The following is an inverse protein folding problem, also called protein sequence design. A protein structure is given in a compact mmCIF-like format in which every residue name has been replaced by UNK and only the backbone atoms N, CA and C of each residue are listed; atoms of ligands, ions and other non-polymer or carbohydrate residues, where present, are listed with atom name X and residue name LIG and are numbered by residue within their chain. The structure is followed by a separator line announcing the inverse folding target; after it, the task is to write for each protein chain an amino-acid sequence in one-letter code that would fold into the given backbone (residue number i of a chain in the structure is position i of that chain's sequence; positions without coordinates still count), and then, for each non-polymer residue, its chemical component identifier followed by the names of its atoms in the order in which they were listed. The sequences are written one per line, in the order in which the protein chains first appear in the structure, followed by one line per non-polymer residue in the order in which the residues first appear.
data_IF_503011474257
#
_entry.id   IF_503011474257
#
_cell.length_a   1.000
_cell.length_b   1.000
_cell.length_c   1.000
_cell.angle_alpha   90.00
_cell.angle_beta   90.00
_cell.angle_gamma   90.00
#
_symmetry.space_group_name_H-M   'P 1'
#
loop_
_entity.id
_entity.type
_entity.pdbx_description
1 polymer ?
#
# COMPACT_ATOMS: atom_id res chain seq x y z
N UNK A 1 -23.81 27.29 55.14
CA UNK A 1 -24.72 26.03 55.00
C UNK A 1 -25.21 26.24 53.60
N UNK A 2 -25.13 25.52 52.67
CA UNK A 2 -25.84 25.81 51.25
C UNK A 2 -25.55 27.10 49.82
N UNK A 3 -25.20 26.63 49.02
CA UNK A 3 -25.10 25.73 48.55
C UNK A 3 -24.92 26.78 47.05
N UNK A 4 -24.02 25.78 45.77
CA UNK A 4 -23.56 26.15 44.65
C UNK A 4 -24.37 27.35 43.34
N UNK A 5 -24.20 28.13 43.00
CA UNK A 5 -24.22 27.88 41.40
C UNK A 5 -23.26 28.92 40.74
N UNK A 6 -22.39 28.74 40.44
CA UNK A 6 -21.22 29.83 39.83
C UNK A 6 -21.57 29.56 37.79
N UNK A 7 -22.72 30.38 37.14
CA UNK A 7 -22.85 30.35 36.01
C UNK A 7 -21.92 31.38 35.24
N UNK A 8 -20.64 30.22 34.85
CA UNK A 8 -20.19 31.27 33.61
C UNK A 8 -19.61 30.07 33.21
N UNK A 9 -19.16 30.11 31.34
CA UNK A 9 -19.12 28.82 30.72
C UNK A 9 -19.35 27.12 30.43
N UNK A 10 -20.12 26.62 30.16
CA UNK A 10 -20.00 26.04 29.01
C UNK A 10 -21.51 25.71 28.22
N UNK A 11 -21.34 25.80 27.36
CA UNK A 11 -22.69 24.33 26.13
C UNK A 11 -23.08 25.64 24.82
N UNK A 12 -21.49 26.11 24.00
CA UNK A 12 -21.80 25.77 22.72
C UNK A 12 -22.16 24.21 22.32
N UNK A 13 -23.79 24.65 22.15
CA UNK A 13 -23.49 23.22 21.42
C UNK A 13 -25.75 22.72 21.31
N UNK A 14 -26.23 22.63 20.25
CA UNK A 14 -27.45 21.90 20.08
C UNK A 14 -28.61 23.85 19.67
N UNK A 15 -28.08 24.30 18.65
CA UNK A 15 -29.48 24.15 17.86
C UNK A 15 -30.73 25.38 17.98
N UNK A 16 -30.73 25.44 16.77
CA UNK A 16 -31.41 26.49 16.29
C UNK A 16 -31.60 27.38 14.75
N UNK A 17 -31.65 26.39 13.51
CA UNK A 17 -32.60 27.12 12.70
C UNK A 17 -32.63 28.09 11.96
N UNK A 18 -31.81 28.22 11.22
CA UNK A 18 -31.60 29.97 10.19
C UNK A 18 -31.49 29.10 8.48
N UNK A 19 -32.64 28.69 8.15
CA UNK A 19 -33.15 28.60 6.40
C UNK A 19 -32.79 29.89 6.24
N UNK A 20 -31.46 29.81 5.37
CA UNK A 20 -30.88 30.76 5.04
C UNK A 20 -30.39 29.89 3.13
N UNK A 21 -31.31 30.28 1.86
CA UNK A 21 -31.13 29.50 0.91
C UNK A 21 -29.71 30.06 0.29
N UNK A 22 -28.98 29.20 0.06
CA UNK A 22 -27.47 29.31 -0.54
C UNK A 22 -26.67 27.80 -0.39
N UNK A 23 -27.41 26.69 -0.53
CA UNK A 23 -26.64 25.91 -0.67
C UNK A 23 -26.50 24.61 -1.33
N UNK A 24 -26.94 25.12 -2.60
CA UNK A 24 -26.98 24.31 -3.43
C UNK A 24 -25.80 24.33 -4.48
N UNK A 25 -25.01 25.32 -4.22
CA UNK A 25 -23.73 24.90 -5.00
C UNK A 25 -22.49 24.54 -5.29
N UNK A 26 -22.70 23.82 -3.65
CA UNK A 26 -21.24 23.05 -2.96
C UNK A 26 -21.67 21.29 -2.59
N UNK A 27 -22.48 21.22 -3.35
CA UNK A 27 -22.73 19.87 -2.75
C UNK A 27 -21.66 18.79 -3.65
N UNK A 28 -21.52 19.14 -5.10
CA UNK A 28 -20.78 18.40 -6.21
C UNK A 28 -19.23 17.61 -5.84
N UNK A 29 -18.59 18.63 -4.88
CA UNK A 29 -17.47 17.85 -4.57
C UNK A 29 -16.66 17.64 -2.94
N UNK A 30 -16.81 16.41 -2.53
CA UNK A 30 -15.82 16.05 -1.33
C UNK A 30 -15.05 16.29 -1.34
N UNK A 31 -14.04 16.66 -0.15
CA UNK A 31 -12.95 16.55 0.06
C UNK A 31 -12.71 15.21 0.78
N UNK A 32 -10.85 14.67 0.32
CA UNK A 32 -10.54 13.49 1.01
C UNK A 32 -10.07 13.63 2.30
N UNK A 33 -10.72 12.74 3.18
CA UNK A 33 -10.53 12.03 4.28
C UNK A 33 -11.50 11.38 5.27
N UNK A 34 -10.89 10.90 6.40
CA UNK A 34 -11.75 9.84 7.04
C UNK A 34 -12.94 10.21 7.41
N UNK A 35 -13.94 9.38 6.38
CA UNK A 35 -15.31 9.44 6.85
C UNK A 35 -16.30 10.96 5.68
N UNK A 36 -15.54 11.73 4.88
CA UNK A 36 -16.18 12.35 4.16
C UNK A 36 -16.33 11.59 2.88
N UNK A 37 -17.58 11.19 2.43
CA UNK A 37 -18.39 10.63 1.31
C UNK A 37 -18.88 11.91 0.10
N UNK A 38 -18.56 11.28 -0.68
CA UNK A 38 -19.25 11.99 -2.38
C UNK A 38 -20.26 10.99 -2.56
N UNK A 39 -21.29 11.69 -2.32
CA UNK A 39 -22.46 10.65 -2.61
C UNK A 39 -23.07 11.30 -3.98
N UNK A 40 -23.36 10.01 -4.74
CA UNK A 40 -23.84 10.27 -5.87
C UNK A 40 -24.60 8.61 -6.15
N UNK A 41 -26.38 9.28 -6.29
CA UNK A 41 -27.67 8.43 -5.93
C UNK A 41 -27.42 7.65 -4.57
N UNK A 42 -27.25 6.29 -4.26
CA UNK A 42 -27.40 5.36 -3.12
C UNK A 42 -26.32 5.01 -2.48
N UNK A 43 -24.94 5.30 -3.14
CA UNK A 43 -23.43 5.32 -2.88
C UNK A 43 -23.10 6.54 -2.76
N UNK A 44 -21.96 5.98 -1.50
CA UNK A 44 -20.61 6.72 -1.26
C UNK A 44 -19.43 6.57 -1.97
N UNK A 45 -18.81 7.59 -2.06
CA UNK A 45 -17.17 7.65 -2.09
C UNK A 45 -16.38 7.98 -1.11
N UNK A 46 -15.20 7.67 -0.76
CA UNK A 46 -14.37 8.20 0.12
C UNK A 46 -12.44 8.15 -0.31
N UNK A 47 -12.09 8.62 -0.27
CA UNK A 47 -10.41 8.37 -0.47
C UNK A 47 -9.99 7.97 0.69
N UNK A 48 -9.59 6.66 0.98
CA UNK A 48 -8.84 6.35 2.24
C UNK A 48 -7.41 7.13 2.17
N UNK A 49 -6.90 6.84 1.31
CA UNK A 49 -5.44 7.40 1.00
C UNK A 49 -4.70 7.45 -0.07
N UNK A 50 -3.64 8.70 -0.16
CA UNK A 50 -3.33 8.67 -1.36
C UNK A 50 -1.62 8.46 -0.99
N UNK A 51 -0.68 7.43 -2.61
CA UNK A 51 0.27 7.13 -2.09
C UNK A 51 0.85 7.49 -3.50
N UNK A 52 1.97 8.75 -2.94
CA UNK A 52 2.74 8.71 -4.87
C UNK A 52 4.45 8.56 -4.64
N UNK A 53 4.36 7.80 -5.78
CA UNK A 53 5.96 7.04 -5.79
C UNK A 53 6.06 5.85 -6.22
N UNK A 54 7.24 5.08 -5.83
CA UNK A 54 7.32 3.70 -7.12
C UNK A 54 6.42 2.55 -5.84
N UNK A 55 5.69 1.88 -6.90
CA UNK A 55 4.88 0.78 -6.41
C UNK A 55 5.62 -0.05 -6.96
N UNK A 56 5.04 -1.74 -6.06
CA UNK A 56 5.02 -3.02 -6.35
C UNK A 56 4.07 -3.16 -7.79
N UNK A 57 5.07 -3.93 -8.60
CA UNK A 57 4.23 -4.28 -9.68
C UNK A 57 4.38 -5.86 -10.04
N UNK A 58 3.40 -6.80 -10.65
CA UNK A 58 3.64 -7.95 -10.86
C UNK A 58 3.90 -8.20 -12.57
N UNK A 59 5.11 -8.66 -13.19
CA UNK A 59 4.98 -9.19 -14.12
C UNK A 59 4.38 -10.42 -14.61
N UNK A 60 4.01 -11.02 -16.17
CA UNK A 60 3.55 -11.85 -16.67
C UNK A 60 3.78 -12.78 -16.33
N UNK A 61 5.54 -13.06 -15.58
CA UNK A 61 5.56 -14.78 -15.32
C UNK A 61 5.94 -14.85 -13.34
N UNK A 62 5.44 -13.54 -13.28
CA UNK A 62 5.34 -14.07 -11.69
C UNK A 62 6.52 -13.19 -11.15
N UNK A 63 7.12 -12.31 -11.94
CA UNK A 63 8.18 -11.53 -11.88
C UNK A 63 8.19 -10.65 -10.99
N UNK A 64 7.91 -9.99 -9.85
CA UNK A 64 7.92 -8.82 -9.16
C UNK A 64 8.84 -7.78 -8.77
N UNK A 65 8.74 -6.16 -9.32
CA UNK A 65 9.66 -5.47 -9.26
C UNK A 65 8.53 -4.43 -8.65
N UNK A 66 9.28 -3.27 -9.39
CA UNK A 66 8.89 -1.60 -8.82
C UNK A 66 8.60 -1.03 -10.19
N UNK A 67 7.77 -0.14 -10.04
CA UNK A 67 7.73 0.72 -11.01
C UNK A 67 8.70 1.17 -11.60
N UNK A 68 8.59 1.55 -13.26
CA UNK A 68 9.88 2.48 -13.73
C UNK A 68 9.73 4.03 -13.63
N UNK A 69 8.63 4.16 -13.07
CA UNK A 69 7.91 5.87 -12.92
C UNK A 69 7.08 5.32 -11.65
N UNK A 70 7.45 7.14 -10.98
CA UNK A 70 6.25 6.81 -10.00
C UNK A 70 5.00 7.12 -10.32
N UNK A 71 3.80 6.93 -9.41
CA UNK A 71 2.22 6.98 -9.26
C UNK A 71 2.20 7.38 -8.57
N UNK A 72 0.71 7.55 -8.64
CA UNK A 72 -0.48 7.55 -7.78
C UNK A 72 -1.27 6.56 -7.60
N UNK A 73 -0.96 5.58 -6.45
CA UNK A 73 -1.61 4.66 -5.90
C UNK A 73 -3.12 5.60 -4.97
N UNK A 74 -4.58 5.62 -5.11
CA UNK A 74 -5.24 6.04 -4.55
C UNK A 74 -6.46 5.26 -3.95
N UNK A 75 -6.25 4.53 -2.67
CA UNK A 75 -7.04 3.48 -1.86
C UNK A 75 -8.95 4.12 -1.62
N UNK A 76 -9.73 3.81 -2.68
CA UNK A 76 -11.31 4.48 -2.25
C UNK A 76 -12.06 3.46 -1.70
N UNK A 77 -13.16 3.74 -0.96
CA UNK A 77 -13.57 3.25 0.12
C UNK A 77 -15.35 3.44 -0.88
N UNK A 78 -15.83 2.50 -1.31
CA UNK A 78 -17.52 2.53 -1.59
C UNK A 78 -18.41 2.36 -0.42
N UNK A 79 -19.48 2.99 -0.45
CA UNK A 79 -20.46 2.28 0.92
C UNK A 79 -21.55 2.67 0.21
N UNK A 80 -22.74 1.74 0.58
CA UNK A 80 -24.34 2.16 0.07
C UNK A 80 -24.86 2.93 1.50
N UNK A 81 -25.16 4.21 1.16
CA UNK A 81 -25.42 5.14 1.91
C UNK A 81 -27.34 4.65 2.16
N UNK A 82 -27.69 4.06 1.21
CA UNK A 82 -29.39 3.46 0.83
C UNK A 82 -29.33 2.05 1.06
N UNK A 83 -29.52 1.46 2.44
CA UNK A 83 -29.86 0.36 2.19
C UNK A 83 -30.65 -0.57 1.82
N UNK A 84 -31.96 0.00 1.32
CA UNK A 84 -33.31 -0.30 1.24
C UNK A 84 -32.86 -1.37 -0.17
N UNK A 85 -32.24 -1.28 -1.07
CA UNK A 85 -31.77 -1.76 -2.24
C UNK A 85 -30.28 -2.61 -2.50
N UNK A 86 -30.03 -3.80 -2.63
CA UNK A 86 -29.23 -4.10 -3.36
C UNK A 86 -27.97 -3.40 -4.34
N UNK A 87 -26.97 -3.21 -4.67
CA UNK A 87 -26.31 -2.55 -5.49
C UNK A 87 -25.26 -3.63 -6.46
N UNK A 88 -24.90 -3.78 -7.45
CA UNK A 88 -23.79 -4.29 -7.93
C UNK A 88 -22.78 -3.42 -8.66
N UNK A 89 -21.58 -2.80 -7.58
CA UNK A 89 -20.56 -2.10 -7.94
C UNK A 89 -19.81 -2.77 -8.47
N UNK A 90 -19.12 -2.40 -10.12
CA UNK A 90 -18.35 -2.78 -10.51
C UNK A 90 -16.99 -2.76 -9.73
N UNK A 91 -15.60 -3.34 -10.30
CA UNK A 91 -14.55 -2.53 -10.42
C UNK A 91 -14.31 -1.21 -11.08
N UNK A 92 -13.93 -0.28 -10.61
CA UNK A 92 -13.59 0.78 -11.50
C UNK A 92 -12.73 0.82 -12.50
N UNK A 93 -11.27 0.08 -12.38
CA UNK A 93 -10.28 -0.33 -12.74
C UNK A 93 -10.24 -2.06 -12.81
N UNK A 94 -10.27 -2.63 -13.85
CA UNK A 94 -9.99 -4.22 -13.58
C UNK A 94 -8.82 -4.50 -14.50
N UNK A 95 -8.24 -5.26 -13.76
CA UNK A 95 -7.37 -6.41 -14.17
C UNK A 95 -7.69 -6.98 -15.60
N UNK A 96 -6.96 -6.70 -16.76
CA UNK A 96 -7.17 -6.97 -18.33
C UNK A 96 -7.93 -6.14 -18.94
N UNK A 97 -8.05 -5.08 -18.60
CA UNK A 97 -8.89 -3.63 -19.16
C UNK A 97 -9.20 -2.60 -18.18
N UNK A 98 -8.97 -1.18 -18.71
CA UNK A 98 -10.17 -0.45 -19.17
C UNK A 98 -11.47 -0.61 -18.74
N UNK A 99 -12.63 -0.57 -17.61
CA UNK A 99 -13.60 -0.83 -18.32
C UNK A 99 -14.08 1.28 -18.35
N UNK A 100 -14.20 0.97 -19.94
CA UNK A 100 -14.53 2.65 -20.14
C UNK A 100 -15.84 2.51 -19.54
N UNK A 101 -16.74 2.94 -18.86
CA UNK A 101 -17.57 4.37 -18.56
C UNK A 101 -18.74 3.44 -19.28
N UNK A 102 -20.00 3.35 -18.63
CA UNK A 102 -21.43 3.54 -18.99
C UNK A 102 -21.57 4.66 -19.32
N UNK A 103 -21.13 5.33 -20.47
CA UNK A 103 -21.57 6.83 -21.13
C UNK A 103 -20.49 7.05 -21.16
N UNK A 104 -20.52 8.94 -21.03
CA UNK A 104 -19.75 10.33 -21.18
C UNK A 104 -18.81 10.33 -20.15
N UNK A 105 -18.72 9.44 -19.11
CA UNK A 105 -18.17 10.20 -17.95
C UNK A 105 -16.93 9.46 -17.71
N UNK A 106 -15.40 9.56 -17.67
CA UNK A 106 -14.15 8.89 -17.17
C UNK A 106 -13.95 9.28 -16.08
N UNK A 107 -13.33 7.94 -15.74
CA UNK A 107 -11.71 8.50 -14.64
C UNK A 107 -10.83 9.17 -14.98
N UNK A 108 -10.65 9.74 -14.14
CA UNK A 108 -9.83 11.17 -14.34
C UNK A 108 -8.95 11.72 -12.90
N UNK A 109 -7.50 12.12 -12.46
CA UNK A 109 -7.44 12.62 -11.90
C UNK A 109 -6.32 13.88 -12.61
N UNK A 110 -6.94 15.23 -11.95
CA UNK A 110 -6.74 16.34 -12.61
C UNK A 110 -5.40 17.07 -11.32
N UNK A 111 -4.51 17.62 -11.84
CA UNK A 111 -3.97 18.99 -10.68
C UNK A 111 -4.34 20.11 -10.93
N UNK A 112 -3.92 20.96 -9.48
CA UNK A 112 -4.23 22.21 -9.54
C UNK A 112 -4.24 23.44 -10.67
N UNK A 113 -3.50 22.86 -11.67
CA UNK A 113 -2.88 23.21 -13.22
C UNK A 113 -4.04 22.87 -14.31
N UNK A 114 -4.83 21.70 -14.38
CA UNK A 114 -5.99 21.21 -14.94
C UNK A 114 -5.27 20.09 -15.57
N UNK A 115 -3.75 20.31 -15.40
CA UNK A 115 -3.18 18.55 -15.93
C UNK A 115 -3.87 17.05 -15.36
N UNK A 116 -3.97 16.52 -16.94
CA UNK A 116 -4.66 15.19 -16.36
C UNK A 116 -3.58 13.81 -16.20
N UNK A 117 -3.78 13.22 -15.33
CA UNK A 117 -2.93 11.98 -15.49
C UNK A 117 -3.22 11.15 -15.59
N UNK A 118 -2.74 9.80 -16.52
CA UNK A 118 -3.38 8.88 -17.05
C UNK A 118 -3.56 7.98 -16.22
N UNK A 119 -4.71 7.26 -16.30
CA UNK A 119 -4.83 5.63 -15.80
C UNK A 119 -3.88 4.72 -15.77
N UNK A 120 -3.49 3.62 -15.09
CA UNK A 120 -2.43 3.09 -15.60
C UNK A 120 -3.37 1.45 -15.94
N UNK A 121 -3.26 1.41 -16.84
CA UNK A 121 -4.13 0.02 -17.12
C UNK A 121 -3.44 -1.18 -16.88
N UNK A 122 -4.24 -2.66 -16.25
CA UNK A 122 -3.96 -3.53 -15.78
C UNK A 122 -3.09 -4.39 -16.72
N UNK A 123 -2.57 -4.26 -17.56
CA UNK A 123 -1.81 -4.92 -18.52
C UNK A 123 0.13 -4.70 -19.27
N UNK A 124 0.58 -5.43 -18.49
CA UNK A 124 2.37 -4.95 -18.99
C UNK A 124 3.09 -5.61 -17.74
N UNK A 125 4.16 -5.48 -17.43
CA UNK A 125 4.74 -5.44 -16.55
C UNK A 125 4.89 -4.65 -14.73
N UNK A 126 3.66 -3.92 -15.52
CA UNK A 126 3.37 -3.08 -14.10
C UNK A 126 2.04 -2.75 -13.39
N UNK A 127 1.29 -4.12 -13.23
CA UNK A 127 0.00 -4.43 -12.33
C UNK A 127 0.35 -4.20 -10.95
N UNK A 128 -0.01 -3.08 -10.54
CA UNK A 128 -0.35 -2.67 -9.28
C UNK A 128 -1.02 -3.67 -8.27
N UNK A 129 -0.19 -4.61 -7.44
CA UNK A 129 -0.50 -5.48 -6.64
C UNK A 129 -2.35 -4.86 -5.90
N UNK A 130 -2.48 -5.98 -5.57
CA UNK A 130 -3.90 -5.68 -4.80
C UNK A 130 -5.50 -4.89 -5.45
N UNK A 131 -5.22 -5.05 -6.48
CA UNK A 131 -6.34 -4.51 -7.46
C UNK A 131 -7.88 -5.71 -7.25
N UNK A 132 -9.19 -4.36 -7.24
CA UNK A 132 -10.25 -5.61 -6.99
C UNK A 132 -10.16 -5.96 -8.25
N UNK A 133 -11.04 -7.40 -8.72
CA UNK A 133 -10.63 -7.51 -10.07
C UNK A 133 -11.89 -8.47 -10.44
N UNK A 134 -13.42 -7.74 -9.73
CA UNK A 134 -14.54 -8.39 -9.61
C UNK A 134 -15.28 -7.06 -9.53
N UNK A 135 -16.59 -8.04 -9.50
CA UNK A 135 -17.84 -6.79 -9.03
C UNK A 135 -18.39 -7.49 -7.72
N UNK A 136 -18.67 -6.09 -6.93
CA UNK A 136 -19.55 -6.99 -5.30
C UNK A 136 -20.65 -6.34 -5.61
N UNK A 137 -21.74 -7.26 -5.05
CA UNK A 137 -22.88 -6.74 -3.95
C UNK A 137 -22.75 -5.92 -2.91
N UNK A 138 -23.07 -4.94 -3.04
CA UNK A 138 -23.59 -4.40 -1.71
C UNK A 138 -25.06 -4.32 -0.99
N UNK A 139 -25.11 -4.51 0.07
CA UNK A 139 -26.85 -4.70 0.74
C UNK A 139 -26.13 -4.26 2.20
N UNK A 140 -27.28 -4.36 2.96
CA UNK A 140 -27.30 -4.29 4.57
C UNK A 140 -26.24 -4.47 5.07
N UNK A 141 -25.73 -6.39 5.00
CA UNK A 141 -24.95 -7.09 6.19
C UNK A 141 -23.37 -6.38 5.24
N UNK A 142 -23.01 -6.60 3.75
CA UNK A 142 -21.69 -6.07 3.67
C UNK A 142 -22.24 -4.61 2.68
N UNK A 143 -21.78 -3.84 3.19
CA UNK A 143 -22.55 -2.52 2.53
C UNK A 143 -21.35 -1.55 1.93
N UNK A 144 -19.90 -2.03 2.09
CA UNK A 144 -18.92 -1.41 1.77
C UNK A 144 -17.88 -2.24 1.25
N UNK A 145 -17.16 -1.44 -0.47
CA UNK A 145 -16.33 -2.17 -0.70
C UNK A 145 -14.67 -1.25 -0.99
N UNK A 146 -14.02 -2.11 -1.40
CA UNK A 146 -12.57 -1.06 -1.70
C UNK A 146 -12.56 -1.31 -2.43
N UNK A 147 -11.69 0.17 -3.06
CA UNK A 147 -10.76 -0.39 -4.79
C UNK A 147 -9.69 0.49 -4.86
N UNK A 148 -8.88 0.06 -5.40
CA UNK A 148 -7.37 0.80 -5.64
C UNK A 148 -7.45 1.29 -7.34
N UNK A 149 -7.09 2.34 -7.31
CA UNK A 149 -7.01 3.31 -8.34
C UNK A 149 -5.68 3.48 -8.43
N UNK A 150 -5.21 3.41 -10.08
CA UNK A 150 -3.70 3.76 -10.10
C UNK A 150 -3.31 4.86 -11.37
N UNK A 151 -2.78 6.16 -11.47
CA UNK A 151 -2.60 6.68 -12.52
C UNK A 151 -1.07 7.26 -11.97
N UNK A 152 -0.72 7.57 -13.54
CA UNK A 152 1.16 7.87 -14.11
C UNK A 152 1.21 9.24 -13.04
N UNK A 153 2.21 9.22 -12.46
CA UNK A 153 2.56 10.78 -11.82
C UNK A 153 2.68 11.90 -12.95
N UNK A 154 2.16 13.26 -12.44
CA UNK A 154 2.24 14.25 -13.27
C UNK A 154 3.52 15.21 -13.03
N UNK A 155 4.24 14.80 -14.00
CA UNK A 155 5.85 15.76 -13.44
C UNK A 155 5.32 16.89 -12.62
N UNK A 156 5.89 17.82 -11.98
CA UNK A 156 5.80 18.72 -11.28
C UNK A 156 4.30 19.04 -10.61
N UNK A 157 3.59 18.46 -10.44
CA UNK A 157 2.08 18.58 -10.26
C UNK A 157 2.38 19.62 -8.45
N UNK A 158 1.66 20.48 -8.85
CA UNK A 158 0.93 21.40 -7.62
C UNK A 158 -0.34 21.54 -7.09
N UNK A 159 -0.27 21.87 -5.91
CA UNK A 159 -1.57 22.37 -5.50
C UNK A 159 -2.34 20.99 -5.12
N UNK A 160 -4.22 20.94 -4.94
CA UNK A 160 -4.54 19.93 -4.86
C UNK A 160 -4.63 19.08 -6.09
N UNK A 161 -5.40 17.71 -5.75
CA UNK A 161 -5.83 16.86 -7.19
C UNK A 161 -6.98 17.02 -7.24
N UNK A 162 -7.85 16.48 -8.04
CA UNK A 162 -9.47 16.37 -7.87
C UNK A 162 -9.29 15.35 -8.56
N UNK A 163 -9.66 14.30 -8.13
CA UNK A 163 -10.68 12.72 -8.30
C UNK A 163 -11.67 12.60 -9.27
N UNK A 164 -11.71 12.41 -10.33
CA UNK A 164 -13.36 12.24 -11.01
C UNK A 164 -13.95 9.98 -11.01
N UNK A 165 -14.75 10.20 -10.73
CA UNK A 165 -15.04 8.70 -10.84
C UNK A 165 -16.47 8.74 -10.88
N UNK A 166 -16.21 7.57 -12.70
CA UNK A 166 -17.93 7.38 -12.89
C UNK A 166 -18.51 6.52 -11.69
N UNK A 167 -19.96 7.33 -11.36
CA UNK A 167 -20.76 6.47 -10.35
C UNK A 167 -21.40 4.95 -11.09
N UNK A 168 -20.40 4.05 -11.68
CA UNK A 168 -20.64 3.09 -12.28
C UNK A 168 -21.41 2.14 -11.24
N UNK A 169 -22.75 1.81 -11.35
CA UNK A 169 -23.10 0.89 -10.25
C UNK A 169 -24.57 0.58 -11.02
N UNK A 170 -25.33 -0.68 -10.29
CA UNK A 170 -26.48 -1.16 -10.98
C UNK A 170 -27.46 -1.59 -9.46
N UNK A 171 -28.58 -0.68 -10.04
CA UNK A 171 -29.61 -1.42 -8.41
C UNK A 171 -30.19 -2.45 -8.87
N UNK A 172 -30.75 -2.97 -8.12
CA UNK A 172 -31.23 -4.47 -7.71
C UNK A 172 -32.79 -4.09 -8.53
N UNK A 173 -33.67 -4.64 -9.44
CA UNK A 173 -34.90 -4.20 -10.15
C UNK A 173 -35.85 -5.44 -8.80
N UNK A 174 -36.83 -4.79 -9.03
CA UNK A 174 -37.93 -6.18 -8.30
C UNK A 174 -37.97 -7.65 -8.73
N UNK A 175 -37.81 -7.61 -10.04
CA UNK A 175 -37.56 -8.98 -10.98
C UNK A 175 -36.48 -9.47 -10.02
N UNK A 176 -35.36 -9.65 -9.63
CA UNK A 176 -34.22 -9.75 -8.91
C UNK A 176 -33.11 -9.43 -9.77
N UNK A 177 -33.45 -8.96 -10.90
CA UNK A 177 -32.11 -8.71 -11.98
C UNK A 177 -31.45 -6.87 -11.61
N UNK A 178 -29.99 -7.03 -12.07
CA UNK A 178 -29.67 -5.60 -12.33
C UNK A 178 -29.50 -4.97 -13.21
N UNK A 179 -30.29 -3.33 -12.76
CA UNK A 179 -29.54 -3.00 -14.13
C UNK A 179 -29.01 -1.86 -14.39
N UNK A 180 -28.23 -1.76 -15.38
CA UNK A 180 -27.16 -1.01 -15.96
C UNK A 180 -28.24 0.24 -16.15
N UNK A 181 -27.48 1.49 -14.99
CA UNK A 181 -28.11 2.76 -14.79
C UNK A 181 -27.27 3.60 -16.40
N UNK A 182 -28.13 4.09 -17.32
CA UNK A 182 -27.30 5.41 -18.10
C UNK A 182 -26.79 6.24 -18.13
N UNK A 183 -26.68 6.72 -16.97
CA UNK A 183 -26.30 8.44 -16.41
C UNK A 183 -25.84 8.14 -15.06
N UNK A 184 -25.23 7.57 -14.50
CA UNK A 184 -25.38 7.17 -12.87
C UNK A 184 -24.38 8.49 -11.91
N UNK A 185 -23.51 9.59 -12.91
CA UNK A 185 -23.00 10.54 -12.26
C UNK A 185 -21.79 10.15 -12.05
N UNK A 186 -20.89 11.08 -11.78
CA UNK A 186 -19.18 11.36 -11.07
C UNK A 186 -18.98 11.64 -9.95
N UNK A 187 -18.75 10.64 -9.03
CA UNK A 187 -17.72 11.10 -7.87
C UNK A 187 -17.04 12.50 -8.05
N UNK A 188 -17.00 13.71 -7.37
CA UNK A 188 -15.56 14.72 -7.68
C UNK A 188 -14.93 14.59 -6.01
N UNK A 189 -13.64 14.08 -5.97
CA UNK A 189 -13.55 14.59 -4.56
C UNK A 189 -12.04 14.90 -5.10
N UNK A 190 -12.10 16.21 -3.55
CA UNK A 190 -10.53 17.20 -3.86
C UNK A 190 -9.71 16.43 -2.92
N UNK A 191 -8.37 16.50 -3.97
CA UNK A 191 -7.17 15.40 -2.79
C UNK A 191 -6.22 16.42 -2.26
N UNK A 192 -6.21 16.92 -0.80
CA UNK A 192 -5.09 17.95 -0.37
C UNK A 192 -3.89 17.89 -0.94
N UNK A 193 -3.20 18.70 -1.34
CA UNK A 193 -1.79 18.75 -1.44
C UNK A 193 -1.18 17.44 -0.11
N UNK A 194 -1.13 17.56 1.18
CA UNK A 194 -0.47 17.45 2.11
C UNK A 194 -1.30 15.25 2.55
N UNK A 195 -2.04 15.58 1.41
CA UNK A 195 -2.53 13.81 1.33
C UNK A 195 -1.91 13.45 0.53
N UNK A 196 -1.23 13.94 -0.32
CA UNK A 196 -0.74 12.86 -1.53
C UNK A 196 0.89 13.22 -1.65
N UNK A 197 1.62 14.58 -0.96
CA UNK A 197 2.56 14.38 -1.04
C UNK A 197 3.48 13.74 0.27
N UNK A 198 2.68 13.57 1.25
CA UNK A 198 3.33 13.05 2.57
C UNK A 198 4.02 11.84 1.99
N UNK A 199 5.07 11.88 2.53
CA UNK A 199 5.92 10.59 2.63
C UNK A 199 5.21 9.34 3.36
N UNK A 200 5.57 7.95 3.14
CA UNK A 200 4.85 7.22 3.71
C UNK A 200 5.61 7.05 5.09
N UNK A 201 5.39 6.53 6.30
CA UNK A 201 5.75 6.59 7.09
C UNK A 201 6.85 5.81 7.42
N UNK A 202 7.65 5.86 8.28
CA UNK A 202 9.02 5.41 8.53
C UNK A 202 9.44 5.26 9.97
N UNK A 203 9.96 3.78 10.03
CA UNK A 203 10.07 3.80 11.63
C UNK A 203 11.94 3.64 11.54
N UNK A 204 12.36 4.38 12.83
CA UNK A 204 13.78 4.83 12.72
C UNK A 204 14.32 3.19 13.27
N UNK A 205 15.42 2.94 12.24
CA UNK A 205 16.10 1.13 12.65
C UNK A 205 16.73 1.41 13.95
N UNK A 206 16.55 0.27 14.62
CA UNK A 206 17.26 0.05 15.96
C UNK A 206 16.89 -1.08 16.89
N UNK A 207 17.50 -1.43 17.56
CA UNK A 207 17.43 -2.87 18.36
C UNK A 207 15.71 -2.60 19.20
N UNK A 208 14.80 -3.66 18.81
CA UNK A 208 13.63 -3.20 19.42
C UNK A 208 12.60 -2.23 18.73
N UNK A 209 12.65 -1.63 17.59
CA UNK A 209 12.10 -0.87 16.84
C UNK A 209 11.09 -1.52 15.80
N UNK A 210 10.01 -1.87 16.01
CA UNK A 210 9.21 -2.89 15.13
C UNK A 210 8.29 -1.88 14.48
N UNK A 211 8.60 -2.35 13.09
CA UNK A 211 7.41 -1.52 12.26
C UNK A 211 6.25 -3.03 11.46
N UNK A 212 4.96 -2.68 11.97
CA UNK A 212 3.79 -4.17 12.12
C UNK A 212 3.23 -3.54 10.77
N UNK A 213 2.83 -5.18 9.99
CA UNK A 213 1.89 -4.66 9.07
C UNK A 213 0.94 -5.93 9.24
N UNK A 214 -0.60 -5.91 9.23
CA UNK A 214 -0.89 -7.30 9.29
C UNK A 214 -0.64 -7.83 10.68
N UNK A 215 0.13 -9.18 10.48
CA UNK A 215 0.16 -10.33 11.63
C UNK A 215 1.40 -10.50 11.45
N UNK A 216 2.14 -9.17 10.60
CA UNK A 216 4.06 -9.72 11.10
C UNK A 216 4.40 -8.00 11.56
N UNK A 217 5.32 -8.46 12.04
CA UNK A 217 6.20 -7.15 12.86
C UNK A 217 7.63 -7.55 12.14
N UNK A 218 8.43 -6.50 11.63
CA UNK A 218 10.20 -6.31 11.25
C UNK A 218 10.38 -5.34 12.10
N UNK A 219 11.97 -5.50 12.16
CA UNK A 219 13.11 -4.88 13.27
C UNK A 219 14.33 -5.12 11.98
N UNK A 220 14.89 -3.86 12.32
CA UNK A 220 16.53 -3.22 11.49
C UNK A 220 17.16 -3.35 13.22
N UNK A 221 17.84 -4.62 13.43
CA UNK A 221 18.39 -4.78 14.52
C UNK A 221 19.89 -4.40 14.14
N UNK A 222 20.76 -3.96 13.08
CA UNK A 222 22.00 -4.08 13.21
C UNK A 222 22.33 -3.72 11.34
N UNK A 223 23.38 -2.42 11.47
CA UNK A 223 23.94 -2.94 9.83
C UNK A 223 25.10 -2.66 10.39
N UNK A 224 26.13 -3.16 8.63
CA UNK A 224 27.63 -3.44 9.37
C UNK A 224 28.21 -2.90 7.49
N UNK A 225 29.28 -2.21 7.13
CA UNK A 225 29.81 -2.80 6.04
C UNK A 225 31.21 -3.85 6.42
N UNK A 226 31.07 -4.93 5.60
CA UNK A 226 32.37 -5.39 5.42
C UNK A 226 31.73 -7.24 4.87
N UNK A 227 32.95 -7.80 4.99
CA UNK A 227 32.92 -9.16 4.64
C UNK A 227 31.72 -10.25 4.73
N UNK A 228 30.92 -10.79 4.45
CA UNK A 228 30.09 -12.13 4.55
C UNK A 228 30.81 -13.08 4.47
N UNK A 229 30.15 -14.24 5.42
CA UNK A 229 30.65 -16.04 5.55
C UNK A 229 29.59 -16.21 4.40
N UNK A 230 30.41 -16.86 3.20
CA UNK A 230 29.78 -17.68 1.76
C UNK A 230 30.04 -19.00 1.98
N UNK A 231 28.78 -20.14 1.93
CA UNK A 231 28.64 -21.65 1.63
C UNK A 231 28.94 -21.57 0.47
N UNK A 232 29.86 -22.30 -0.49
CA UNK A 232 30.05 -23.21 -1.33
C UNK A 232 30.04 -24.06 -1.48
N UNK A 233 30.25 -25.11 -3.20
CA UNK A 233 30.93 -26.38 -3.38
C UNK A 233 31.82 -26.96 -3.29
N UNK A 234 32.48 -25.95 -2.41
CA UNK A 234 34.01 -25.90 -2.26
C UNK A 234 34.73 -25.69 -0.45
N UNK A 235 33.34 -25.42 -0.05
CA UNK A 235 33.30 -25.15 1.69
C UNK A 235 33.01 -23.99 1.87
N UNK A 236 33.63 -23.46 3.14
CA UNK A 236 32.80 -22.22 3.57
C UNK A 236 34.39 -20.83 3.45
N UNK A 237 33.63 -20.07 3.15
CA UNK A 237 35.06 -18.94 2.79
C UNK A 237 34.40 -17.32 2.71
N UNK A 238 35.30 -16.16 3.11
CA UNK A 238 34.44 -15.07 3.18
C UNK A 238 34.14 -14.08 1.41
N UNK A 239 33.44 -13.16 1.30
CA UNK A 239 33.05 -12.72 0.20
C UNK A 239 34.16 -12.19 -0.52
N UNK A 240 33.99 -11.99 -1.64
CA UNK A 240 35.50 -11.37 -2.14
C UNK A 240 35.36 -9.82 -2.17
N UNK A 241 34.26 -8.79 -1.86
CA UNK A 241 34.19 -7.60 -1.59
C UNK A 241 33.05 -7.64 -0.21
N UNK A 242 33.43 -6.27 0.01
CA UNK A 242 32.82 -5.88 1.56
C UNK A 242 31.30 -5.68 0.89
N UNK A 243 30.58 -5.84 1.47
CA UNK A 243 29.07 -5.75 1.57
C UNK A 243 28.30 -4.97 2.84
N UNK A 244 27.17 -4.04 2.30
CA UNK A 244 26.46 -3.20 3.38
C UNK A 244 25.43 -4.50 3.75
N UNK A 245 25.67 -4.68 4.84
CA UNK A 245 24.90 -5.89 5.61
C UNK A 245 23.71 -5.43 6.63
N UNK A 246 22.46 -6.02 6.63
CA UNK A 246 21.24 -5.38 6.90
C UNK A 246 21.02 -6.37 7.97
N UNK A 247 21.34 -6.36 9.18
CA UNK A 247 20.50 -8.02 10.15
C UNK A 247 18.86 -7.58 10.45
N UNK A 248 17.89 -8.27 10.20
CA UNK A 248 16.50 -7.97 10.12
C UNK A 248 16.11 -9.06 11.45
N UNK A 249 14.96 -9.02 11.84
CA UNK A 249 14.19 -9.93 12.91
C UNK A 249 12.67 -9.44 12.14
N UNK A 250 12.06 -10.63 12.28
CA UNK A 250 10.77 -10.44 12.16
C UNK A 250 9.74 -11.61 12.81
N UNK A 251 8.64 -11.00 13.11
CA UNK A 251 8.25 -11.64 14.50
C UNK A 251 6.24 -11.72 14.19
N UNK A 252 5.64 -12.74 14.66
CA UNK A 252 4.21 -12.94 14.57
C UNK A 252 3.77 -11.84 15.24
N UNK A 253 3.30 -10.97 14.84
CA UNK A 253 2.07 -9.69 15.86
C UNK A 253 1.03 -10.36 16.13
N UNK A 254 0.38 -11.00 15.85
CA UNK A 254 -0.78 -11.69 16.02
C UNK A 254 -0.28 -13.24 16.32
N UNK A 255 -0.11 -13.72 17.55
CA UNK A 255 -0.39 -15.28 18.07
C UNK A 255 -1.48 -15.79 17.42
N UNK A 256 -2.52 -15.88 16.91
CA UNK A 256 -3.69 -16.46 16.30
C UNK A 256 -2.64 -16.83 15.05
N UNK A 257 -2.75 -15.64 14.12
CA UNK A 257 -1.96 -15.96 12.85
C UNK A 257 -1.10 -17.34 12.37
N UNK A 258 -0.69 -17.50 11.19
CA UNK A 258 0.51 -18.77 10.91
C UNK A 258 0.74 -18.20 10.04
N UNK A 259 1.89 -18.17 9.45
CA UNK A 259 2.46 -17.11 8.37
C UNK A 259 3.69 -18.12 7.65
N UNK A 260 3.68 -18.28 6.82
CA UNK A 260 4.74 -18.76 5.78
C UNK A 260 5.54 -17.92 4.59
N UNK A 261 6.60 -18.39 4.41
CA UNK A 261 7.62 -17.70 3.59
C UNK A 261 7.34 -15.48 4.17
N UNK A 262 7.70 -15.90 5.36
CA UNK A 262 8.04 -13.85 5.78
C UNK A 262 8.75 -13.13 4.88
N UNK A 263 9.04 -12.07 5.28
CA UNK A 263 9.32 -10.75 3.75
C UNK A 263 10.78 -11.14 4.07
N UNK A 264 11.16 -11.90 3.33
CA UNK A 264 12.96 -12.10 3.08
C UNK A 264 13.18 -12.21 1.72
N UNK A 265 14.10 -12.05 1.42
CA UNK A 265 15.33 -12.71 0.49
C UNK A 265 15.31 -14.17 0.26
N UNK A 266 14.44 -15.07 -0.49
CA UNK A 266 14.85 -16.38 -0.87
C UNK A 266 16.02 -16.51 -0.80
N UNK A 267 17.39 -17.62 0.15
CA UNK A 267 18.06 -18.11 -0.51
C UNK A 267 17.83 -19.11 -1.46
N UNK A 268 18.50 -18.47 -3.28
CA UNK A 268 18.45 -19.50 -4.01
C UNK A 268 19.50 -19.62 -4.82
N UNK A 269 19.97 -20.28 -4.94
CA UNK A 269 21.28 -20.59 -5.85
C UNK A 269 20.90 -20.94 -7.23
N UNK A 270 20.30 -19.57 -8.19
CA UNK A 270 19.75 -19.69 -9.57
C UNK A 270 19.11 -18.05 -10.28
N UNK A 271 18.70 -17.60 -9.47
CA UNK A 271 17.85 -16.58 -9.52
C UNK A 271 18.63 -15.39 -9.62
N UNK A 272 19.79 -15.12 -10.63
CA UNK A 272 20.25 -13.55 -11.12
C UNK A 272 19.23 -12.28 -11.28
N UNK A 273 18.21 -12.86 -11.51
CA UNK A 273 17.35 -11.97 -12.27
C UNK A 273 15.76 -11.53 -11.76
N UNK A 274 15.45 -12.03 -10.30
CA UNK A 274 14.49 -11.62 -9.25
C UNK A 274 14.85 -10.19 -8.26
N UNK A 275 14.58 -9.23 -9.07
CA UNK A 275 14.33 -8.18 -8.12
C UNK A 275 13.58 -8.24 -6.31
N UNK A 276 14.54 -8.56 -5.51
CA UNK A 276 14.26 -9.07 -4.42
C UNK A 276 13.12 -8.29 -3.48
N UNK A 277 11.95 -8.57 -2.77
CA UNK A 277 11.11 -8.01 -2.31
C UNK A 277 11.03 -6.92 -1.42
N UNK A 278 12.21 -6.10 -1.80
CA UNK A 278 13.09 -5.15 -0.78
C UNK A 278 13.88 -3.53 -1.85
N UNK A 279 13.93 -2.86 -1.18
CA UNK A 279 14.61 -1.55 -2.01
C UNK A 279 15.24 -0.90 -0.68
N UNK A 280 16.65 -0.56 -1.19
CA UNK A 280 17.34 0.01 -0.30
C UNK A 280 17.52 1.67 -0.87
N UNK A 281 17.80 2.58 -0.43
CA UNK A 281 17.89 3.95 -1.29
C UNK A 281 17.97 4.92 -0.60
N UNK A 282 19.08 6.05 -1.26
CA UNK A 282 19.54 7.36 -0.20
C UNK A 282 18.28 7.64 0.44
N UNK A 283 18.78 8.65 2.06
CA UNK A 283 17.27 8.93 2.19
C UNK A 283 16.81 10.67 1.57
N UNK A 284 17.39 10.96 0.23
CA UNK A 284 17.77 12.20 -0.07
C UNK A 284 17.05 12.07 -1.15
N UNK A 285 16.69 10.68 -1.87
CA UNK A 285 16.15 10.04 -3.22
C UNK A 285 17.18 9.67 -4.24
N UNK A 286 17.00 8.74 -5.50
CA UNK A 286 18.10 8.00 -5.80
C UNK A 286 17.44 7.07 -6.11
N UNK A 287 18.36 5.96 -7.11
CA UNK A 287 17.82 4.74 -7.30
C UNK A 287 18.42 3.55 -5.93
N UNK A 288 17.26 2.66 -6.12
CA UNK A 288 18.01 1.28 -5.34
C UNK A 288 19.31 0.79 -5.34
N UNK A 289 19.94 0.62 -4.39
CA UNK A 289 20.76 -0.09 -4.25
C UNK A 289 21.23 -1.63 -4.74
N UNK A 290 22.13 -1.60 -5.45
CA UNK A 290 21.77 -3.40 -5.83
C UNK A 290 21.50 -4.47 -4.79
N UNK A 291 21.01 -5.47 -4.76
CA UNK A 291 20.55 -6.67 -3.57
C UNK A 291 21.44 -7.71 -4.05
N UNK A 292 22.10 -8.21 -3.26
CA UNK A 292 23.15 -9.12 -3.75
C UNK A 292 22.56 -10.75 -2.98
N UNK A 293 22.44 -11.58 -3.70
CA UNK A 293 21.45 -12.78 -2.91
C UNK A 293 21.90 -14.08 -3.79
N UNK A 294 23.30 -13.85 -4.20
CA UNK A 294 24.23 -14.77 -4.14
C UNK A 294 25.65 -14.25 -5.05
N UNK A 295 26.62 -15.28 -3.67
CA UNK A 295 28.23 -15.02 -4.37
C UNK A 295 28.48 -16.11 -5.67
N UNK A 296 28.55 -16.12 -6.72
CA UNK A 296 28.45 -17.30 -7.36
C UNK A 296 27.60 -18.67 -7.01
N UNK A 297 27.98 -19.73 -7.04
CA UNK A 297 27.57 -20.70 -6.95
C UNK A 297 27.38 -21.20 -5.02
N UNK A 298 27.79 -19.81 -4.57
CA UNK A 298 27.23 -19.80 -2.84
C UNK A 298 26.50 -19.07 -2.13
N UNK A 299 25.95 -19.89 -1.43
CA UNK A 299 25.09 -18.87 -0.40
C UNK A 299 25.36 -18.62 0.50
N UNK A 300 24.99 -17.50 0.88
CA UNK A 300 25.68 -16.12 2.20
C UNK A 300 24.85 -17.24 3.51
N UNK A 301 25.97 -17.28 4.68
CA UNK A 301 25.13 -17.87 5.72
C UNK A 301 24.73 -16.30 6.82
N UNK A 302 23.54 -17.01 7.41
CA UNK A 302 22.81 -16.24 8.33
C UNK A 302 21.11 -15.33 7.34
N UNK A 303 21.15 -16.38 5.70
CA UNK A 303 19.75 -15.68 5.19
C UNK A 303 18.55 -16.70 6.08
N UNK A 304 17.51 -16.71 5.61
CA UNK A 304 16.51 -17.23 6.28
C UNK A 304 16.15 -18.15 4.75
N UNK A 305 15.66 -19.31 5.24
CA UNK A 305 15.07 -20.17 4.05
C UNK A 305 13.83 -19.72 3.24
N UNK A 306 13.50 -19.87 2.10
CA UNK A 306 12.45 -19.58 1.96
C UNK A 306 11.29 -20.40 2.16
N UNK A 307 11.19 -21.72 3.06
CA UNK A 307 10.12 -21.91 3.69
C UNK A 307 9.81 -22.22 5.34
N UNK A 308 10.59 -20.96 6.03
CA UNK A 308 10.11 -20.36 7.28
C UNK A 308 8.95 -19.87 7.68
N UNK A 309 8.32 -20.31 8.65
CA UNK A 309 6.80 -20.46 9.03
C UNK A 309 7.37 -19.86 10.04
N UNK A 310 6.42 -18.93 10.54
CA UNK A 310 5.51 -18.28 12.35
C UNK A 310 4.49 -19.00 12.46
N UNK A 311 4.86 -18.88 13.58
CA UNK A 311 3.51 -19.79 14.22
C UNK A 311 3.56 -19.31 16.06
N UNK A 312 2.79 -19.30 17.05
CA UNK A 312 2.85 -18.92 18.33
C UNK A 312 4.14 -20.22 18.75
N UNK A 313 4.42 -21.53 17.83
CA UNK A 313 5.73 -22.25 18.65
C UNK A 313 6.76 -21.92 17.99
N UNK A 314 7.09 -21.29 16.79
CA UNK A 314 8.28 -20.84 16.46
C UNK A 314 7.40 -18.99 15.92
N UNK A 315 7.64 -17.87 17.16
CA UNK A 315 7.51 -16.91 16.71
C UNK A 315 7.72 -15.81 15.99
N UNK A 316 9.46 -16.20 15.67
CA UNK A 316 10.50 -15.28 15.29
C UNK A 316 11.29 -15.63 14.40
N UNK A 317 12.17 -14.92 13.52
CA UNK A 317 13.28 -15.58 12.67
C UNK A 317 14.22 -14.39 12.74
N UNK A 318 15.08 -14.32 12.22
CA UNK A 318 16.21 -13.32 11.84
C UNK A 318 16.84 -13.61 10.53
N UNK A 319 16.97 -12.38 9.22
CA UNK A 319 17.55 -12.83 8.27
C UNK A 319 18.80 -11.57 8.49
N UNK A 320 19.53 -11.96 7.05
CA UNK A 320 20.74 -11.10 6.79
C UNK A 320 21.05 -10.39 5.05
N UNK A 321 20.16 -9.47 4.92
CA UNK A 321 20.18 -8.52 4.13
C UNK A 321 21.41 -7.73 3.45
N UNK A 322 22.10 -8.32 2.12
CA UNK A 322 23.25 -7.65 1.89
C UNK A 322 22.88 -6.90 0.46
N UNK A 323 23.59 -5.87 0.81
CA UNK A 323 23.92 -5.03 -0.82
C UNK A 323 25.62 -4.66 -1.29
N UNK A 324 25.67 -3.80 -2.29
CA UNK A 324 26.62 -3.27 -2.74
C UNK A 324 26.95 -2.14 -1.38
N UNK A 325 28.59 -2.37 -1.41
CA UNK A 325 29.44 -1.64 -0.37
C UNK A 325 29.07 -0.07 -0.89
N UNK A 326 28.97 0.31 -2.06
CA UNK A 326 28.00 1.51 -2.38
C UNK A 326 27.16 2.35 -1.72
N UNK A 327 25.86 1.01 -0.95
CA UNK A 327 25.48 2.09 -0.28
C UNK A 327 25.99 2.68 0.96
N UNK A 328 26.70 2.47 1.32
CA UNK A 328 27.86 2.79 2.73
C UNK A 328 27.94 4.40 2.70
N UNK A 329 28.17 5.01 1.44
CA UNK A 329 28.62 6.45 1.00
C UNK A 329 27.36 7.10 1.29
N UNK A 330 25.94 6.42 1.56
CA UNK A 330 25.13 7.20 1.89
C UNK A 330 24.73 8.08 3.35
N UNK A 331 24.93 9.17 3.43
CA UNK A 331 24.59 9.74 5.49
C UNK A 331 23.39 9.02 5.98
N UNK A 332 22.52 8.80 5.01
CA UNK A 332 21.16 8.08 5.91
C UNK A 332 20.11 7.19 4.59
N UNK A 333 19.84 5.91 4.96
CA UNK A 333 19.45 4.99 3.86
C UNK A 333 17.83 4.57 4.31
N UNK A 334 17.11 4.32 3.72
CA UNK A 334 15.25 4.18 3.72
C UNK A 334 15.97 2.86 3.34
N UNK A 335 15.06 1.71 3.85
CA UNK A 335 15.42 0.28 3.32
C UNK A 335 13.76 0.49 3.59
N UNK A 336 12.97 0.07 2.50
CA UNK A 336 11.91 -1.10 2.10
C UNK A 336 11.96 -2.32 2.28
N UNK A 337 10.77 -3.34 3.34
CA UNK A 337 10.65 -4.26 2.89
C UNK A 337 9.11 -4.71 2.61
N UNK A 338 9.14 -5.33 1.76
CA UNK A 338 7.46 -5.70 1.46
C UNK A 338 6.91 -6.94 2.20
N UNK A 339 5.79 -6.76 3.01
CA UNK A 339 5.09 -7.80 3.07
C UNK A 339 4.47 -8.40 2.03
N UNK A 340 5.38 -9.35 2.02
CA UNK A 340 4.80 -10.97 1.24
C UNK A 340 5.13 -12.02 2.15
N UNK A 341 3.98 -12.97 2.01
CA UNK A 341 3.75 -14.10 2.79
C UNK A 341 2.85 -14.85 2.81
N UNK A 342 2.58 -15.95 3.14
CA UNK A 342 0.89 -16.46 3.00
C UNK A 342 0.39 -16.89 4.66
N UNK A 343 -0.84 -16.44 4.62
CA UNK A 343 -1.38 -16.91 5.56
C UNK A 343 -2.37 -17.77 5.56
N UNK A 344 -1.98 -18.38 6.66
CA UNK A 344 -2.77 -20.05 6.76
C UNK A 344 -4.89 -19.80 6.90
N UNK A 345 -5.44 -19.77 6.12
CA UNK A 345 -6.79 -19.93 6.57
C UNK A 345 -7.35 -20.58 7.46
N UNK A 346 -9.06 -20.58 7.78
CA UNK A 346 -9.74 -21.71 8.76
C UNK A 346 -9.95 -23.06 8.14
N UNK A 347 -9.80 -23.01 7.20
CA UNK A 347 -10.28 -23.95 6.28
C UNK A 347 -8.88 -25.06 5.80
N UNK A 348 -7.68 -24.49 6.18
CA UNK A 348 -6.58 -25.07 6.36
C UNK A 348 -5.46 -24.67 5.38
N UNK A 349 -6.24 -23.80 4.15
CA UNK A 349 -5.30 -23.33 2.70
C UNK A 349 -4.42 -22.77 2.96
N UNK A 350 -3.34 -22.42 2.13
CA UNK A 350 -2.71 -21.41 2.24
C UNK A 350 -3.23 -20.25 1.15
N UNK A 351 -2.62 -18.81 1.62
CA UNK A 351 -3.50 -17.83 0.86
C UNK A 351 -2.35 -17.00 0.84
N UNK A 352 -1.88 -16.13 -0.62
CA UNK A 352 -0.77 -15.13 -0.73
C UNK A 352 -1.44 -13.58 0.38
N UNK A 353 -0.65 -13.01 0.85
CA UNK A 353 -1.35 -11.73 1.54
C UNK A 353 -1.27 -10.51 0.34
N UNK A 354 -2.07 -9.66 0.29
CA UNK A 354 -2.55 -8.75 -0.39
C UNK A 354 -2.33 -7.41 -0.06
N UNK A 355 -1.09 -7.37 0.82
CA UNK A 355 -0.53 -5.82 1.82
C UNK A 355 -0.41 -4.99 1.05
N UNK A 356 -1.11 -3.51 1.21
CA UNK A 356 -0.45 -2.42 0.00
C UNK A 356 0.45 -1.53 0.86
N UNK A 357 0.22 -2.11 2.47
CA UNK A 357 1.68 -1.44 3.06
C UNK A 357 3.02 -1.72 3.17
N UNK A 358 3.82 -0.94 3.18
CA UNK A 358 5.42 -1.58 3.55
C UNK A 358 6.17 -1.45 4.91
N UNK A 359 7.01 -2.22 5.62
CA UNK A 359 7.87 -2.00 6.16
C UNK A 359 9.02 -0.93 5.63
N UNK A 360 8.93 0.40 6.34
CA UNK A 360 9.75 0.94 6.14
C UNK A 360 10.93 1.76 7.01
N UNK A 361 11.87 1.67 7.13
CA UNK A 361 13.38 1.85 8.07
C UNK A 361 14.06 2.79 7.92
N UNK A 362 14.19 4.05 8.38
CA UNK A 362 15.24 4.92 8.35
C UNK A 362 16.63 4.42 8.98
N UNK A 363 17.75 4.35 8.35
CA UNK A 363 18.82 3.63 8.88
C UNK A 363 20.06 4.74 8.94
N UNK A 364 20.53 5.12 9.96
CA UNK A 364 21.28 6.68 9.89
C UNK A 364 22.68 5.67 10.29
N UNK A 365 23.52 6.71 9.49
CA UNK A 365 24.86 6.56 8.86
C UNK A 365 25.77 5.68 10.53
N UNK A 366 25.48 5.98 11.36
CA UNK A 366 26.12 5.91 12.75
C UNK A 366 25.67 4.52 12.65
N UNK A 367 24.83 3.78 12.11
CA UNK A 367 25.12 2.34 12.24
C UNK A 367 26.29 1.22 11.62
N UNK A 368 26.40 1.80 10.99
CA UNK A 368 27.93 1.14 9.66
C UNK A 368 29.08 2.08 9.92
N UNK A 369 29.11 3.00 10.35
CA UNK A 369 30.19 3.87 10.18
C UNK A 369 30.74 3.90 11.75
N UNK A 370 31.65 2.88 11.82
CA UNK A 370 32.05 2.24 13.80
C UNK A 370 33.88 2.29 13.10
#
# INVERSE_FOLDING_TARGET
MRALAASLLLLVLVGSIGCKRGLIDRLDTADAGAGSYARVGPLGLAVESVRHGKVRVRGMMGQEGESKDDVFVIKTRFKLLDTSMPVKQPAIQQDGGIQFSFGENKLRLIDGQGREAKPVAAWGLDAVSARRTGTTVLNAENSESTDLLTFESIPGATGDLTLEVPASYQPMQPNGNYAIQKSPGTFKIRIPKEVWDAQPPTVDAGPGRWATVGPVSVSVEGVRLGKVKVRTLHGNGDSSEDLLCVAVRVKLADPAARVKKPPFVPSSIGAAFANPALALRPARGGEPYKVLTSFGFGEVLGRQSHEAELSAQQPEVTDLITFEAKAAEADELILTVWPKWKERKPDGTWADTNSEEDFRFRIPKSMWAK
#
